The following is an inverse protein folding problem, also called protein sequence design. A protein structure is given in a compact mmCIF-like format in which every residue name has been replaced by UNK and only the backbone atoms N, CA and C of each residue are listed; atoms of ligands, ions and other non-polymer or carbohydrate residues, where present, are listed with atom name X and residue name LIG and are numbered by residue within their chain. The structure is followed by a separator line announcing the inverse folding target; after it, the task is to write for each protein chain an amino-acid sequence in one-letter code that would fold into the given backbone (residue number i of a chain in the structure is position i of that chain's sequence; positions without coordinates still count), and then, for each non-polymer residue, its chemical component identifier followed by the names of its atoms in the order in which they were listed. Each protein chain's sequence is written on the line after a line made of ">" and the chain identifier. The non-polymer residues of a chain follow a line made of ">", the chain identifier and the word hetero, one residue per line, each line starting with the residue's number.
data_IF_779610542771
#
_entry.id   IF_779610542771
#
_cell.length_a   1.000
_cell.length_b   1.000
_cell.length_c   1.000
_cell.angle_alpha   90.00
_cell.angle_beta   90.00
_cell.angle_gamma   90.00
#
_symmetry.space_group_name_H-M   'P 1'
#
loop_
_entity.id
_entity.type
_entity.pdbx_description
1 polymer ?
#
# COMPACT_ATOMS: atom_id res chain seq x y z
N UNK A 1 20.44 32.42 20.89
CA UNK A 1 20.16 32.24 22.64
C UNK A 1 20.07 31.45 23.02
N UNK A 2 21.14 30.05 23.46
CA UNK A 2 20.81 29.21 24.60
C UNK A 2 22.00 29.63 25.61
N UNK A 3 21.20 29.95 26.43
CA UNK A 3 21.50 30.38 27.50
C UNK A 3 21.98 28.95 28.32
N UNK A 4 22.97 28.88 29.04
CA UNK A 4 23.61 27.26 29.88
C UNK A 4 22.41 27.41 30.26
N UNK A 5 21.03 26.82 30.14
CA UNK A 5 20.55 25.63 31.17
C UNK A 5 21.49 24.50 31.63
N UNK A 6 21.25 24.39 32.71
CA UNK A 6 22.02 23.98 34.00
C UNK A 6 21.48 22.10 33.22
N UNK A 7 22.39 21.13 33.21
CA UNK A 7 22.37 20.18 32.64
C UNK A 7 21.12 19.28 32.83
N UNK A 8 20.45 19.41 33.77
CA UNK A 8 19.09 18.96 34.95
C UNK A 8 17.89 19.58 33.75
N UNK A 9 17.90 20.76 34.12
CA UNK A 9 16.95 21.20 33.36
C UNK A 9 16.67 20.80 31.75
N UNK A 10 17.43 20.77 30.84
CA UNK A 10 17.70 20.17 29.42
C UNK A 10 17.22 18.75 29.71
N UNK A 11 17.15 18.20 30.74
CA UNK A 11 16.86 16.40 30.78
C UNK A 11 15.81 16.09 31.46
N UNK A 12 15.43 16.97 32.35
CA UNK A 12 13.84 17.06 32.69
C UNK A 12 12.72 17.54 31.20
N UNK A 13 13.43 19.01 30.51
CA UNK A 13 12.52 19.11 29.50
C UNK A 13 12.63 17.31 28.42
N UNK A 14 13.22 17.22 28.33
CA UNK A 14 13.17 15.88 27.42
C UNK A 14 12.38 14.23 28.07
N UNK A 15 12.64 14.62 29.51
CA UNK A 15 11.46 13.55 30.48
C UNK A 15 10.37 13.91 30.27
N UNK A 16 9.91 15.01 30.05
CA UNK A 16 8.28 15.93 29.69
C UNK A 16 7.84 15.09 28.12
N UNK A 17 8.98 15.54 27.34
CA UNK A 17 8.44 15.36 26.16
C UNK A 17 8.32 13.47 26.38
N UNK A 18 9.38 12.89 26.58
CA UNK A 18 8.59 11.30 26.58
C UNK A 18 7.58 11.09 27.37
N UNK A 19 7.28 12.24 28.73
CA UNK A 19 5.99 11.51 28.55
C UNK A 19 4.60 11.97 28.24
N UNK A 20 4.81 12.58 27.46
CA UNK A 20 3.69 13.15 26.31
C UNK A 20 3.88 12.56 25.40
N UNK A 21 5.05 11.86 24.95
CA UNK A 21 4.83 10.72 23.91
C UNK A 21 4.06 9.20 24.58
N UNK A 22 4.72 8.76 25.68
CA UNK A 22 3.83 7.80 26.21
C UNK A 22 2.62 7.77 26.24
N UNK A 23 1.86 9.48 26.87
CA UNK A 23 0.45 9.36 27.27
C UNK A 23 0.02 9.15 25.96
N UNK A 24 0.35 9.83 24.72
CA UNK A 24 -0.36 10.29 23.40
C UNK A 24 -0.65 8.12 22.83
N UNK A 25 0.76 7.37 22.83
CA UNK A 25 0.83 6.08 22.74
C UNK A 25 -0.42 5.48 23.54
N UNK A 26 -1.10 5.76 24.72
CA UNK A 26 -2.08 4.90 25.69
C UNK A 26 -2.97 5.70 24.89
N UNK A 27 -3.43 6.98 24.65
CA UNK A 27 -4.59 7.31 23.90
C UNK A 27 -4.43 6.81 22.93
N UNK A 28 -3.67 6.46 21.92
CA UNK A 28 -3.72 5.95 20.28
C UNK A 28 -4.08 4.24 20.93
N UNK A 29 -3.91 3.74 21.64
CA UNK A 29 -3.90 2.54 21.85
C UNK A 29 -5.67 2.41 22.43
N UNK A 30 -5.71 3.36 23.60
CA UNK A 30 -6.98 3.42 23.76
C UNK A 30 -8.29 3.52 22.48
N UNK A 31 -8.00 4.60 21.51
CA UNK A 31 -9.10 4.94 20.60
C UNK A 31 -9.22 3.75 19.60
N UNK A 32 -7.50 2.98 19.41
CA UNK A 32 -7.88 1.97 18.73
C UNK A 32 -9.21 0.73 19.13
N UNK A 33 -9.07 0.33 20.56
CA UNK A 33 -10.10 -0.60 21.07
C UNK A 33 -11.32 -0.35 21.10
N UNK A 34 -11.36 1.28 21.50
CA UNK A 34 -12.91 1.91 21.36
C UNK A 34 -13.53 1.72 19.79
N UNK A 35 -12.44 2.37 19.02
CA UNK A 35 -13.12 2.15 17.44
C UNK A 35 -13.38 0.59 16.78
N UNK A 36 -12.15 -0.07 17.64
CA UNK A 36 -12.36 -1.68 17.48
C UNK A 36 -13.75 -2.42 17.94
N UNK A 37 -14.17 -2.12 19.27
CA UNK A 37 -15.44 -2.33 19.55
C UNK A 37 -16.66 -1.36 18.89
N UNK A 38 -16.59 -0.88 18.21
CA UNK A 38 -17.80 -0.60 17.36
C UNK A 38 -18.51 -1.44 16.84
N UNK A 39 -19.71 -1.60 17.12
CA UNK A 39 -20.58 -2.99 16.72
C UNK A 39 -20.11 -3.08 15.26
N UNK A 40 -19.38 -3.94 14.11
CA UNK A 40 -19.24 -4.45 13.16
C UNK A 40 -20.65 -4.17 12.41
N UNK A 41 -20.76 -2.90 11.91
CA UNK A 41 -21.98 -2.38 11.03
C UNK A 41 -22.09 -2.83 10.49
N UNK A 42 -23.37 -4.15 9.83
CA UNK A 42 -23.61 -5.23 9.14
C UNK A 42 -22.17 -5.86 8.43
N UNK A 43 -22.73 -7.28 8.50
CA UNK A 43 -21.96 -8.11 8.00
C UNK A 43 -22.15 -7.81 6.45
N UNK A 44 -20.66 -7.56 5.64
CA UNK A 44 -20.44 -7.66 4.26
C UNK A 44 -21.32 -8.13 3.44
N UNK A 45 -22.96 -7.57 2.67
CA UNK A 45 -23.63 -7.80 2.00
C UNK A 45 -22.54 -8.73 0.69
N UNK A 46 -23.13 -10.10 0.65
CA UNK A 46 -22.20 -10.65 -0.58
C UNK A 46 -22.82 -10.38 -1.92
N UNK A 47 -22.34 -10.85 -3.02
CA UNK A 47 -23.02 -10.84 -3.84
C UNK A 47 -23.96 -11.14 -4.21
N UNK A 48 -24.12 -12.68 -4.28
CA UNK A 48 -25.26 -13.81 -3.71
C UNK A 48 -26.63 -13.36 -3.06
N UNK A 49 -26.15 -12.47 -1.80
CA UNK A 49 -27.58 -11.40 -1.65
C UNK A 49 -28.13 -10.74 -2.55
N UNK A 50 -27.43 -10.36 -3.80
CA UNK A 50 -28.34 -9.42 -4.41
C UNK A 50 -28.80 -10.12 -5.75
N UNK A 51 -28.51 -11.67 -5.94
CA UNK A 51 -28.95 -12.17 -7.02
C UNK A 51 -30.20 -12.95 -6.38
N UNK A 52 -31.07 -12.89 -7.34
CA UNK A 52 -32.47 -13.84 -7.09
C UNK A 52 -32.35 -15.13 -7.12
N UNK A 53 -32.07 -15.78 -6.01
CA UNK A 53 -31.54 -17.16 -5.98
C UNK A 53 -32.62 -17.68 -6.70
N UNK A 54 -33.78 -17.95 -6.80
CA UNK A 54 -34.36 -18.47 -7.54
C UNK A 54 -34.27 -18.66 -9.36
N UNK A 55 -34.29 -17.43 -9.51
CA UNK A 55 -34.12 -17.72 -10.90
C UNK A 55 -32.31 -18.09 -11.21
N UNK A 56 -31.31 -17.60 -10.51
CA UNK A 56 -30.22 -18.42 -10.63
C UNK A 56 -30.47 -19.74 -10.45
N UNK A 57 -31.06 -20.42 -9.53
CA UNK A 57 -31.21 -21.61 -9.61
C UNK A 57 -31.42 -22.23 -10.86
N UNK A 58 -32.81 -21.61 -11.68
CA UNK A 58 -33.26 -22.35 -12.52
C UNK A 58 -32.41 -22.12 -13.52
N UNK A 59 -31.79 -20.98 -13.88
CA UNK A 59 -30.74 -21.10 -15.01
C UNK A 59 -29.38 -22.06 -14.56
N UNK A 60 -29.05 -22.22 -14.00
CA UNK A 60 -28.04 -23.10 -13.22
C UNK A 60 -28.49 -24.73 -13.46
N UNK A 61 -29.76 -24.73 -13.59
CA UNK A 61 -30.50 -26.07 -13.61
C UNK A 61 -30.16 -26.65 -14.74
N UNK A 62 -31.20 -25.14 -15.81
CA UNK A 62 -31.24 -25.28 -17.15
C UNK A 62 -29.66 -25.73 -17.90
N UNK A 63 -28.84 -25.26 -17.57
CA UNK A 63 -26.93 -25.70 -18.15
C UNK A 63 -26.81 -26.56 -17.74
N UNK A 64 -27.35 -26.98 -16.49
CA UNK A 64 -26.86 -28.30 -16.01
C UNK A 64 -27.54 -29.59 -17.14
N UNK A 65 -28.74 -29.35 -17.11
CA UNK A 65 -30.36 -30.17 -17.83
C UNK A 65 -29.40 -30.15 -19.51
N UNK A 66 -29.40 -29.66 -20.04
CA UNK A 66 -28.53 -29.17 -21.94
C UNK A 66 -27.16 -29.51 -21.70
N UNK A 67 -26.04 -29.59 -20.87
CA UNK A 67 -24.68 -30.23 -20.85
C UNK A 67 -24.73 -31.46 -20.68
N UNK A 68 -26.03 -32.22 -20.03
CA UNK A 68 -26.09 -33.40 -19.56
C UNK A 68 -26.69 -34.27 -21.61
N UNK A 69 -27.57 -33.39 -21.99
CA UNK A 69 -28.50 -33.54 -22.87
C UNK A 69 -27.02 -33.54 -24.37
N UNK A 70 -26.32 -33.06 -24.11
CA UNK A 70 -25.29 -32.49 -25.63
C UNK A 70 -24.41 -33.59 -25.30
N UNK A 71 -23.97 -34.29 -24.06
CA UNK A 71 -23.00 -35.22 -23.90
C UNK A 71 -23.53 -36.49 -24.62
N UNK A 72 -25.07 -37.08 -24.34
CA UNK A 72 -25.60 -37.62 -24.63
C UNK A 72 -26.10 -38.04 -25.77
N UNK A 73 -26.50 -36.40 -26.70
CA UNK A 73 -26.21 -36.06 -28.03
C UNK A 73 -25.36 -36.70 -28.76
N UNK A 74 -24.02 -36.05 -28.36
CA UNK A 74 -22.88 -36.06 -28.81
C UNK A 74 -22.59 -37.77 -29.36
N UNK A 75 -22.38 -38.76 -28.10
CA UNK A 75 -22.78 -40.12 -27.90
C UNK A 75 -23.30 -40.52 -29.55
N UNK A 76 -25.08 -40.21 -29.07
CA UNK A 76 -25.83 -40.90 -30.21
C UNK A 76 -25.60 -40.28 -31.42
N UNK A 77 -25.19 -39.29 -31.42
CA UNK A 77 -24.94 -38.87 -33.23
C UNK A 77 -23.50 -39.57 -34.03
N UNK A 78 -22.50 -39.83 -32.67
CA UNK A 78 -21.22 -40.32 -33.41
C UNK A 78 -22.11 -42.13 -33.48
N UNK A 79 -22.79 -42.74 -32.66
CA UNK A 79 -23.62 -44.22 -32.91
C UNK A 79 -24.37 -43.69 -34.34
N UNK A 80 -25.22 -43.01 -34.78
CA UNK A 80 -25.59 -43.20 -36.19
C UNK A 80 -24.86 -42.70 -37.07
N UNK A 81 -24.09 -41.66 -37.05
CA UNK A 81 -22.55 -41.59 -38.11
C UNK A 81 -22.17 -42.70 -38.71
N UNK A 82 -21.73 -43.50 -37.73
CA UNK A 82 -21.25 -44.94 -37.61
C UNK A 82 -22.11 -45.88 -38.45
N UNK A 83 -23.61 -45.92 -38.70
CA UNK A 83 -24.61 -46.44 -39.03
C UNK A 83 -24.61 -45.92 -40.43
N UNK A 84 -24.56 -44.49 -40.57
CA UNK A 84 -24.61 -43.40 -42.05
C UNK A 84 -23.16 -43.98 -42.68
N UNK A 85 -22.42 -44.10 -42.46
CA UNK A 85 -21.19 -44.26 -42.62
C UNK A 85 -20.90 -45.97 -43.43
N UNK A 86 -21.38 -46.77 -42.60
CA UNK A 86 -21.24 -48.55 -42.83
C UNK A 86 -22.39 -48.17 -44.37
N UNK A 87 -23.81 -47.62 -43.82
CA UNK A 87 -24.94 -47.77 -44.98
C UNK A 87 -24.41 -47.06 -46.55
N UNK A 88 -23.62 -45.94 -46.48
CA UNK A 88 -23.23 -45.46 -47.23
C UNK A 88 -22.20 -46.51 -47.99
N UNK A 89 -21.16 -47.15 -47.46
CA UNK A 89 -20.13 -47.82 -47.87
C UNK A 89 -20.77 -49.20 -48.64
N UNK A 90 -21.71 -49.85 -48.14
CA UNK A 90 -22.66 -50.91 -48.81
C UNK A 90 -23.36 -49.87 -49.86
N UNK A 91 -24.17 -48.71 -50.22
CA UNK A 91 -24.51 -48.36 -51.28
C UNK A 91 -23.45 -48.40 -52.23
N UNK A 92 -22.05 -48.12 -51.87
CA UNK A 92 -21.26 -47.52 -52.68
C UNK A 92 -20.72 -48.78 -53.54
N UNK A 93 -20.39 -49.86 -52.58
CA UNK A 93 -19.78 -50.99 -52.91
C UNK A 93 -20.93 -51.92 -54.20
N UNK A 94 -22.27 -51.54 -53.47
CA UNK A 94 -22.97 -51.99 -54.29
C UNK A 94 -23.40 -51.49 -55.76
N UNK A 95 -23.14 -49.92 -56.02
CA UNK A 95 -23.17 -49.34 -57.70
C UNK A 95 -22.03 -49.37 -58.07
N UNK A 96 -20.48 -50.39 -57.40
CA UNK A 96 -19.67 -50.05 -58.15
C UNK A 96 -19.15 -52.20 -58.62
N UNK A 97 -20.44 -52.71 -57.60
CA UNK A 97 -20.70 -54.32 -58.26
C UNK A 97 -21.88 -54.22 -59.39
N UNK A 98 -22.96 -53.35 -59.78
CA UNK A 98 -23.54 -53.19 -60.09
C UNK A 98 -22.87 -53.04 -61.47
N UNK A 99 -22.16 -51.89 -61.92
CA UNK A 99 -21.85 -51.00 -62.59
C UNK A 99 -20.57 -52.30 -63.46
N UNK A 100 -19.94 -52.76 -62.77
CA UNK A 100 -18.83 -54.16 -63.37
C UNK A 100 -19.48 -55.01 -64.08
N UNK A 101 -21.16 -55.53 -63.50
CA UNK A 101 -22.16 -56.59 -63.95
C UNK A 101 -23.10 -56.03 -65.01
N UNK A 102 -23.05 -54.48 -65.24
CA UNK A 102 -23.48 -53.63 -66.52
C UNK A 102 -22.84 -53.96 -67.28
N UNK A 103 -21.53 -53.80 -67.47
CA UNK A 103 -20.43 -53.46 -68.35
C UNK A 103 -19.60 -54.83 -68.60
N UNK A 104 -20.00 -56.18 -67.92
CA UNK A 104 -19.95 -57.66 -68.36
C UNK A 104 -21.03 -57.68 -69.44
N UNK A 105 -22.72 -57.18 -68.91
CA UNK A 105 -23.61 -57.57 -69.69
C UNK A 105 -23.26 -57.25 -71.37
N UNK A 106 -23.07 -56.10 -71.10
CA UNK A 106 -22.98 -54.94 -72.57
C UNK A 106 -21.81 -55.62 -73.59
N UNK A 107 -20.86 -56.16 -72.98
CA UNK A 107 -19.68 -56.89 -73.77
C UNK A 107 -20.22 -58.83 -74.49
N UNK A 108 -21.46 -59.01 -73.51
CA UNK A 108 -21.90 -60.35 -74.27
C UNK A 108 -23.35 -60.38 -74.84
N UNK A 109 -23.74 -59.26 -75.04
CA UNK A 109 -25.16 -59.22 -75.84
C UNK A 109 -26.39 -60.06 -75.63
N UNK A 110 -26.47 -60.47 -74.02
CA UNK A 110 -27.40 -61.02 -73.43
C UNK A 110 -28.69 -60.30 -73.75
N UNK A 111 -29.48 -60.41 -74.29
CA UNK A 111 -30.78 -59.50 -74.25
C UNK A 111 -31.98 -59.94 -73.46
N UNK A 112 -31.75 -61.95 -72.82
CA UNK A 112 -33.02 -62.17 -72.53
C UNK A 112 -32.87 -62.33 -70.44
N UNK A 113 -32.44 -61.22 -69.67
CA UNK A 113 -32.04 -61.53 -68.31
C UNK A 113 -32.39 -59.77 -68.01
N UNK A 114 -33.89 -59.43 -68.45
CA UNK A 114 -34.34 -58.47 -68.05
C UNK A 114 -34.82 -58.29 -66.52
N UNK A 115 -35.27 -59.14 -66.25
CA UNK A 115 -35.54 -60.01 -64.85
C UNK A 115 -34.92 -59.62 -63.95
N UNK A 116 -33.57 -60.00 -64.00
CA UNK A 116 -32.68 -59.56 -62.87
C UNK A 116 -31.94 -58.37 -62.84
N UNK A 117 -31.91 -57.23 -64.17
CA UNK A 117 -31.98 -56.13 -64.13
C UNK A 117 -32.62 -55.82 -63.07
N UNK A 118 -33.97 -55.70 -63.24
CA UNK A 118 -35.19 -55.01 -62.23
C UNK A 118 -34.91 -55.61 -60.77
N UNK A 119 -34.30 -56.94 -60.47
CA UNK A 119 -34.67 -57.14 -59.02
C UNK A 119 -32.81 -56.71 -58.67
N UNK A 120 -31.76 -56.29 -59.64
CA UNK A 120 -30.23 -55.93 -59.02
C UNK A 120 -30.51 -53.95 -58.82
N UNK A 121 -31.80 -53.35 -59.71
CA UNK A 121 -32.20 -51.84 -59.09
C UNK A 121 -33.42 -51.81 -58.33
N UNK A 122 -33.86 -52.87 -57.92
CA UNK A 122 -34.67 -53.24 -56.45
C UNK A 122 -33.84 -52.84 -55.58
N UNK A 123 -33.11 -53.69 -55.77
CA UNK A 123 -31.74 -53.92 -54.64
C UNK A 123 -30.75 -53.11 -54.18
N UNK A 124 -30.76 -52.32 -55.10
CA UNK A 124 -29.65 -50.90 -54.95
C UNK A 124 -30.56 -49.81 -54.17
N UNK A 125 -31.86 -49.53 -54.99
CA UNK A 125 -33.13 -48.34 -54.25
C UNK A 125 -32.93 -49.07 -53.34
N UNK A 126 -33.43 -50.09 -52.33
CA UNK A 126 -33.76 -50.47 -51.21
C UNK A 126 -32.41 -50.14 -50.39
N UNK A 127 -30.83 -50.30 -50.44
CA UNK A 127 -30.06 -50.01 -50.11
C UNK A 127 -29.54 -48.18 -49.94
N UNK A 128 -30.15 -47.66 -51.22
CA UNK A 128 -30.27 -45.95 -51.12
C UNK A 128 -31.07 -45.62 -49.98
N UNK A 129 -32.44 -46.08 -50.05
CA UNK A 129 -33.72 -45.74 -49.35
C UNK A 129 -32.61 -46.10 -47.52
N UNK A 130 -32.06 -47.03 -47.50
CA UNK A 130 -31.21 -47.43 -46.20
C UNK A 130 -30.54 -46.21 -45.75
N UNK A 131 -29.37 -45.79 -46.62
CA UNK A 131 -28.85 -45.04 -46.62
C UNK A 131 -29.59 -43.24 -46.52
N UNK A 132 -30.42 -43.11 -47.19
CA UNK A 132 -31.16 -41.64 -46.82
C UNK A 132 -31.82 -41.49 -45.20
N UNK A 133 -32.13 -43.07 -44.96
CA UNK A 133 -33.05 -43.12 -43.97
C UNK A 133 -31.86 -42.99 -42.15
N UNK A 134 -30.57 -42.98 -42.64
CA UNK A 134 -29.26 -43.42 -41.65
C UNK A 134 -28.43 -41.13 -41.63
N UNK A 135 -29.44 -40.86 -42.72
CA UNK A 135 -28.84 -39.47 -42.84
C UNK A 135 -29.68 -38.84 -42.34
N UNK A 136 -30.95 -39.12 -42.60
CA UNK A 136 -32.11 -38.53 -41.83
C UNK A 136 -32.07 -38.40 -40.16
N UNK A 137 -31.34 -39.34 -39.49
CA UNK A 137 -30.96 -40.12 -38.61
C UNK A 137 -30.10 -39.04 -37.87
N UNK A 138 -28.91 -39.19 -38.45
CA UNK A 138 -27.91 -38.06 -37.87
C UNK A 138 -28.37 -36.55 -38.18
N UNK A 139 -29.17 -36.14 -39.23
CA UNK A 139 -29.73 -34.91 -39.88
C UNK A 139 -30.40 -34.15 -37.97
N UNK A 140 -31.15 -35.31 -37.84
CA UNK A 140 -32.39 -35.26 -36.48
C UNK A 140 -31.33 -34.73 -35.12
N UNK A 141 -30.58 -35.84 -35.10
CA UNK A 141 -29.90 -35.78 -33.83
C UNK A 141 -28.94 -34.11 -34.29
N UNK A 142 -28.28 -33.69 -35.18
CA UNK A 142 -27.32 -32.24 -35.34
C UNK A 142 -28.70 -31.36 -34.61
N UNK A 143 -30.13 -31.40 -35.17
CA UNK A 143 -30.95 -30.58 -34.98
C UNK A 143 -31.28 -30.12 -33.58
N UNK A 144 -31.06 -31.66 -32.82
CA UNK A 144 -31.15 -31.41 -31.45
C UNK A 144 -30.52 -31.29 -30.54
N UNK A 145 -29.14 -31.38 -31.23
CA UNK A 145 -27.66 -30.90 -30.41
C UNK A 145 -27.72 -29.50 -30.64
N UNK A 146 -28.14 -28.95 -31.55
CA UNK A 146 -27.93 -27.40 -32.25
C UNK A 146 -29.20 -26.45 -31.09
N UNK A 147 -30.49 -26.92 -30.90
CA UNK A 147 -31.24 -27.04 -29.87
C UNK A 147 -31.02 -26.95 -28.39
N UNK A 148 -30.29 -27.50 -27.97
CA UNK A 148 -29.70 -27.51 -27.06
C UNK A 148 -28.63 -26.55 -26.37
N UNK A 149 -27.70 -26.51 -27.22
CA UNK A 149 -26.73 -25.66 -27.26
C UNK A 149 -27.15 -23.73 -27.25
N UNK A 150 -28.45 -24.08 -28.06
CA UNK A 150 -28.88 -22.69 -27.85
C UNK A 150 -29.70 -22.10 -26.61
N UNK A 151 -30.07 -23.08 -26.18
CA UNK A 151 -30.76 -23.34 -24.77
C UNK A 151 -30.09 -23.12 -23.76
N UNK A 152 -28.95 -23.66 -23.62
CA UNK A 152 -27.52 -23.96 -23.04
C UNK A 152 -27.41 -22.34 -22.98
N UNK A 153 -26.48 -21.85 -24.19
CA UNK A 153 -25.95 -20.23 -24.30
C UNK A 153 -27.16 -19.40 -23.47
N UNK A 154 -28.43 -19.11 -23.85
CA UNK A 154 -29.63 -18.46 -23.09
C UNK A 154 -29.23 -18.90 -21.91
N UNK A 155 -29.24 -20.16 -21.44
CA UNK A 155 -29.69 -19.69 -19.85
C UNK A 155 -28.36 -19.23 -19.29
N UNK A 156 -27.06 -19.58 -20.06
CA UNK A 156 -25.93 -18.78 -19.28
C UNK A 156 -25.99 -17.13 -19.12
N UNK A 157 -26.21 -16.86 -20.55
CA UNK A 157 -26.39 -15.45 -20.70
C UNK A 157 -27.47 -14.42 -19.82
N UNK A 158 -28.37 -15.48 -19.55
CA UNK A 158 -29.51 -15.47 -18.73
C UNK A 158 -28.45 -14.99 -16.88
N UNK A 159 -27.58 -16.12 -16.90
CA UNK A 159 -27.38 -16.32 -15.47
C UNK A 159 -26.39 -14.63 -15.15
N UNK A 160 -25.44 -14.66 -16.25
CA UNK A 160 -24.69 -13.36 -16.28
C UNK A 160 -24.99 -11.95 -16.45
N UNK A 161 -26.61 -11.89 -17.17
CA UNK A 161 -27.19 -10.80 -16.73
C UNK A 161 -27.80 -10.60 -15.59
N UNK A 162 -27.90 -11.60 -14.37
CA UNK A 162 -28.43 -11.77 -13.30
C UNK A 162 -27.70 -11.23 -12.18
N UNK A 163 -26.40 -11.75 -13.04
CA UNK A 163 -24.91 -11.72 -12.14
C UNK A 163 -24.38 -9.85 -12.00
N UNK A 164 -24.52 -9.50 -13.50
CA UNK A 164 -24.46 -8.51 -13.82
C UNK A 164 -25.33 -7.42 -12.69
N UNK A 165 -26.78 -7.05 -13.12
CA UNK A 165 -27.52 -6.69 -12.35
C UNK A 165 -27.09 -6.42 -10.57
N UNK A 166 -26.84 -8.18 -10.48
CA UNK A 166 -26.53 -7.74 -8.92
C UNK A 166 -25.05 -7.09 -8.35
N UNK A 167 -23.95 -7.10 -9.35
CA UNK A 167 -23.08 -6.34 -9.15
C UNK A 167 -23.06 -4.86 -8.97
N UNK A 168 -23.95 -4.22 -9.68
CA UNK A 168 -23.65 -2.56 -9.17
C UNK A 168 -24.68 -2.56 -8.30
N UNK A 169 -25.63 -3.36 -7.76
CA UNK A 169 -26.29 -3.34 -6.21
C UNK A 169 -25.15 -3.70 -5.59
N UNK A 170 -24.85 -4.15 -5.34
CA UNK A 170 -23.71 -4.67 -4.46
C UNK A 170 -22.83 -3.37 -4.37
N UNK A 171 -22.24 -3.51 -5.18
CA UNK A 171 -21.25 -1.29 -5.65
C UNK A 171 -21.53 -0.82 -4.98
N UNK A 172 -22.98 -0.64 -4.87
CA UNK A 172 -23.68 0.64 -4.52
C UNK A 172 -23.94 0.36 -2.83
N UNK A 173 -24.12 -0.65 -2.40
CA UNK A 173 -24.23 -0.94 -1.05
C UNK A 173 -22.96 -1.18 -0.51
N UNK A 174 -22.09 -1.72 -1.23
CA UNK A 174 -20.50 -1.61 -0.50
C UNK A 174 -20.17 0.22 -0.15
N UNK A 175 -20.39 0.98 -0.95
CA UNK A 175 -20.00 2.65 -1.23
C UNK A 175 -20.91 2.97 0.16
N UNK A 176 -22.97 2.53 0.27
CA UNK A 176 -23.11 2.85 1.68
C UNK A 176 -22.42 2.73 2.91
N UNK A 177 -22.19 1.20 2.90
CA UNK A 177 -21.45 0.65 4.02
C UNK A 177 -19.98 1.41 4.33
N UNK A 178 -19.18 1.78 3.51
CA UNK A 178 -18.02 2.61 3.64
C UNK A 178 -18.36 3.96 4.24
N UNK A 179 -19.46 4.61 3.47
CA UNK A 179 -19.40 5.93 3.72
C UNK A 179 -20.04 5.69 4.98
N UNK A 180 -20.94 4.69 5.62
CA UNK A 180 -21.48 5.07 6.69
C UNK A 180 -20.00 5.07 8.28
N UNK A 181 -19.57 3.81 8.12
CA UNK A 181 -18.35 3.71 9.06
C UNK A 181 -17.10 4.73 8.87
N UNK A 182 -17.43 5.49 7.58
CA UNK A 182 -16.60 6.99 7.82
C UNK A 182 -16.95 7.71 8.35
N UNK A 183 -18.43 7.94 8.40
CA UNK A 183 -18.88 8.91 9.02
C UNK A 183 -18.96 8.80 10.23
N UNK A 184 -19.33 7.50 10.87
CA UNK A 184 -19.15 7.06 12.38
C UNK A 184 -17.88 7.44 12.67
N UNK A 185 -16.66 7.16 11.98
CA UNK A 185 -15.19 7.41 12.28
C UNK A 185 -14.87 9.31 12.35
N UNK A 186 -15.51 9.67 11.80
CA UNK A 186 -15.45 11.24 10.90
C UNK A 186 -16.21 11.75 12.32
N UNK A 187 -17.60 11.20 13.11
CA UNK A 187 -18.36 11.70 14.14
C UNK A 187 -17.32 11.94 15.32
N UNK A 188 -16.71 10.66 15.64
CA UNK A 188 -15.93 10.25 16.79
C UNK A 188 -14.57 11.06 16.30
N UNK A 189 -14.08 11.40 15.33
CA UNK A 189 -12.41 11.82 15.18
C UNK A 189 -12.48 13.41 15.31
N UNK A 190 -13.74 13.91 14.40
CA UNK A 190 -13.69 15.62 14.52
C UNK A 190 -13.91 16.38 15.91
N UNK A 191 -14.66 15.84 16.41
CA UNK A 191 -14.86 16.43 17.77
C UNK A 191 -13.42 16.89 18.92
N UNK A 192 -12.52 15.20 18.42
CA UNK A 192 -11.39 15.02 19.07
C UNK A 192 -9.94 16.26 18.49
N UNK A 193 -10.05 16.76 17.25
CA UNK A 193 -9.70 17.57 16.63
C UNK A 193 -10.08 18.96 17.03
N UNK A 194 -11.38 19.25 16.96
CA UNK A 194 -11.56 20.17 17.43
C UNK A 194 -10.80 20.82 18.90
N UNK A 195 -10.96 19.58 19.61
CA UNK A 195 -10.10 19.94 21.06
C UNK A 195 -9.10 20.47 20.95
N UNK A 196 -8.33 19.60 19.94
CA UNK A 196 -7.03 19.36 20.04
C UNK A 196 -6.35 20.90 19.31
N UNK A 197 -7.44 21.48 18.47
CA UNK A 197 -7.22 22.91 18.16
C UNK A 197 -7.36 23.94 18.97
N UNK A 198 -8.45 23.62 19.73
CA UNK A 198 -8.72 24.54 21.04
C UNK A 198 -7.34 24.75 21.96
N UNK A 199 -6.68 23.37 22.24
CA UNK A 199 -6.00 23.13 23.10
C UNK A 199 -5.02 23.63 23.11
N UNK A 200 -4.71 23.74 21.38
CA UNK A 200 -2.95 24.14 21.03
C UNK A 200 -3.60 25.67 21.44
N UNK A 201 -4.55 26.87 20.57
CA UNK A 201 -4.42 28.08 20.58
C UNK A 201 -4.46 28.21 22.45
N UNK A 202 -5.38 27.80 23.50
CA UNK A 202 -5.30 28.08 24.35
C UNK A 202 -4.23 27.95 25.75
N UNK A 203 -3.56 26.61 25.63
CA UNK A 203 -2.61 25.79 26.37
C UNK A 203 -1.56 25.54 26.26
N UNK A 204 -1.25 25.52 25.14
CA UNK A 204 0.26 25.39 24.65
C UNK A 204 1.86 26.20 25.22
N UNK A 205 1.53 26.53 25.86
CA UNK A 205 2.58 27.48 26.70
C UNK A 205 2.33 27.12 28.60
N UNK A 206 1.18 26.53 28.95
CA UNK A 206 1.46 26.25 30.07
C UNK A 206 1.47 25.89 30.67
N UNK A 207 1.64 24.88 32.58
CA UNK A 207 2.23 24.28 33.14
C UNK A 207 2.66 22.86 32.42
N UNK A 208 1.11 22.30 32.27
CA UNK A 208 1.00 20.93 31.41
C UNK A 208 0.64 20.70 30.08
N UNK A 209 1.53 21.38 29.45
CA UNK A 209 1.93 21.43 27.59
C UNK A 209 2.55 20.40 27.31
N UNK A 210 2.94 19.33 28.12
CA UNK A 210 3.43 17.90 27.80
C UNK A 210 2.14 17.29 27.02
N UNK A 211 1.04 16.96 27.99
CA UNK A 211 -0.38 16.30 27.64
C UNK A 211 -1.03 17.11 26.59
N UNK A 212 -1.07 18.28 26.44
CA UNK A 212 -1.40 18.78 25.82
C UNK A 212 -0.93 18.43 24.48
N UNK A 213 0.29 18.68 24.17
CA UNK A 213 1.17 17.98 23.03
C UNK A 213 0.76 16.52 22.57
N UNK A 214 0.87 15.86 23.79
CA UNK A 214 0.48 14.39 23.62
C UNK A 214 -0.64 14.31 23.40
N UNK A 215 -2.09 14.93 23.76
CA UNK A 215 -3.06 14.80 22.89
C UNK A 215 -3.59 15.40 21.68
N UNK A 216 -1.97 16.43 20.95
CA UNK A 216 -2.01 16.68 19.88
C UNK A 216 -1.71 15.53 18.75
N UNK A 217 -1.10 15.18 19.10
CA UNK A 217 -0.15 14.02 18.56
C UNK A 217 -0.87 12.95 18.09
N UNK A 218 -2.08 12.53 19.79
CA UNK A 218 -2.68 11.40 19.56
C UNK A 218 -4.03 12.06 18.23
N UNK A 219 -4.34 13.29 18.80
CA UNK A 219 -5.47 14.00 17.45
C UNK A 219 -4.65 13.77 15.99
N UNK A 220 -3.95 14.36 15.55
CA UNK A 220 -3.13 14.00 14.78
C UNK A 220 -3.11 12.67 13.89
N UNK A 221 -2.64 11.70 14.92
CA UNK A 221 -1.95 10.20 14.25
C UNK A 221 -3.75 9.70 14.14
N UNK A 222 -4.57 9.80 15.34
CA UNK A 222 -6.18 9.40 14.88
C UNK A 222 -6.63 9.62 13.48
N UNK A 223 -6.58 11.35 13.05
CA UNK A 223 -7.06 11.40 11.68
C UNK A 223 -6.42 10.93 10.57
N UNK A 224 -4.76 11.03 10.37
CA UNK A 224 -3.80 10.66 9.58
C UNK A 224 -4.38 9.12 9.42
N UNK A 225 -3.90 7.96 10.89
CA UNK A 225 -3.70 6.68 10.65
C UNK A 225 -5.05 6.07 10.69
N UNK A 226 -6.16 6.66 11.55
CA UNK A 226 -7.68 5.91 11.61
C UNK A 226 -9.13 6.49 10.78
N UNK A 227 -8.49 7.89 10.42
CA UNK A 227 -9.93 8.39 9.39
C UNK A 227 -8.98 8.48 7.70
N UNK A 228 -7.61 8.82 7.91
CA UNK A 228 -7.86 8.59 6.27
C UNK A 228 -7.57 7.64 5.68
N UNK A 229 -7.40 6.46 5.93
CA UNK A 229 -7.55 5.42 5.40
C UNK A 229 -9.05 5.13 4.96
N UNK A 230 -9.62 5.27 4.99
CA UNK A 230 -11.37 5.13 5.31
C UNK A 230 -11.88 5.68 4.51
N UNK A 231 -10.74 6.75 4.22
CA UNK A 231 -11.39 8.74 2.70
C UNK A 231 -12.08 7.51 1.55
N UNK A 232 -13.55 7.78 1.14
CA UNK A 232 -13.90 6.83 -0.26
C UNK A 232 -12.87 7.62 -1.21
N UNK A 233 -11.81 7.00 -2.16
CA UNK A 233 -11.18 7.29 -3.11
C UNK A 233 -9.62 8.09 -2.81
N UNK A 234 -10.02 8.91 -1.87
CA UNK A 234 -9.20 10.39 -1.83
C UNK A 234 -8.15 10.02 -0.46
N UNK A 235 -8.38 9.24 0.63
CA UNK A 235 -7.39 8.96 1.49
C UNK A 235 -5.70 9.11 1.43
N UNK A 236 -5.19 8.08 0.38
CA UNK A 236 -4.31 8.44 0.18
C UNK A 236 -3.62 8.97 0.09
N UNK A 237 -4.09 9.91 -1.28
CA UNK A 237 -3.43 11.56 -1.94
C UNK A 237 -3.42 12.25 -0.67
N UNK A 238 -4.45 12.57 0.62
CA UNK A 238 -4.69 13.68 1.24
C UNK A 238 -3.23 13.45 2.46
N UNK A 239 -2.83 12.32 2.43
CA UNK A 239 -1.77 11.95 3.88
C UNK A 239 -0.53 12.32 2.80
N UNK A 240 -0.34 11.92 1.79
CA UNK A 240 0.86 11.72 1.09
C UNK A 240 0.48 13.30 0.61
N UNK A 241 0.36 14.24 0.43
CA UNK A 241 0.10 15.66 -0.03
C UNK A 241 0.42 16.75 1.60
N UNK A 242 -0.41 16.01 2.52
CA UNK A 242 0.62 16.88 3.94
C UNK A 242 1.46 16.48 4.41
N UNK A 243 2.15 15.08 3.91
CA UNK A 243 3.57 14.38 4.29
C UNK A 243 4.51 14.96 3.49
N UNK A 244 4.28 15.64 1.84
CA UNK A 244 5.20 16.43 1.11
C UNK A 244 5.30 17.77 1.71
N UNK A 245 4.46 18.44 1.88
CA UNK A 245 4.46 19.92 2.82
C UNK A 245 5.05 19.81 3.75
N UNK A 246 4.69 19.03 4.80
CA UNK A 246 5.89 19.08 5.95
C UNK A 246 7.26 18.93 5.97
N UNK A 247 7.44 17.71 5.15
CA UNK A 247 8.72 17.69 4.30
C UNK A 247 9.20 18.90 4.07
N UNK A 248 8.89 19.68 2.62
CA UNK A 248 9.02 20.44 2.35
C UNK A 248 9.88 22.40 3.39
N UNK A 249 8.53 21.96 3.66
CA UNK A 249 8.69 23.17 4.98
C UNK A 249 9.67 23.05 5.64
N UNK A 250 9.60 21.97 7.02
CA UNK A 250 10.47 21.17 7.59
C UNK A 250 12.19 21.29 7.34
N UNK A 251 12.18 20.51 6.02
CA UNK A 251 13.29 21.17 5.24
C UNK A 251 14.07 22.19 4.68
N UNK A 252 13.21 23.33 4.33
CA UNK A 252 13.08 24.54 4.39
C UNK A 252 13.84 25.38 5.67
N UNK A 253 13.26 25.16 6.93
CA UNK A 253 13.26 25.77 8.16
C UNK A 253 14.58 24.80 8.16
N UNK A 254 14.98 23.33 8.43
CA UNK A 254 16.20 22.68 9.09
C UNK A 254 17.53 23.78 8.16
N UNK A 255 17.22 23.57 7.20
CA UNK A 255 18.84 24.31 5.79
C UNK A 255 18.86 25.49 6.14
N UNK A 256 17.86 26.45 6.32
CA UNK A 256 17.69 27.63 6.98
C UNK A 256 18.59 27.83 8.45
N UNK A 257 18.46 27.35 9.50
CA UNK A 257 18.76 26.81 9.90
C UNK A 257 20.65 26.64 10.55
N UNK A 258 20.87 25.64 9.79
CA UNK A 258 21.79 25.33 9.08
C UNK A 258 23.08 25.96 8.84
N UNK A 259 22.19 26.62 7.72
CA UNK A 259 23.20 28.10 6.71
C UNK A 259 23.64 29.00 8.12
N UNK A 260 22.51 29.52 9.18
CA UNK A 260 22.98 30.65 9.78
C UNK A 260 24.14 30.55 10.62
N UNK A 261 24.05 28.96 11.04
CA UNK A 261 24.77 27.93 11.80
C UNK A 261 25.96 28.43 11.63
N UNK A 262 26.10 27.72 10.24
CA UNK A 262 27.37 28.06 9.51
C UNK A 262 27.98 29.23 9.57
N UNK A 263 27.42 30.12 8.94
CA UNK A 263 27.58 31.47 8.80
C UNK A 263 28.15 32.20 10.43
N UNK A 264 27.30 32.04 11.49
CA UNK A 264 27.93 32.09 12.69
C UNK A 264 29.47 31.46 12.78
N UNK A 265 29.53 30.41 12.48
CA UNK A 265 30.62 29.85 13.21
C UNK A 265 31.95 30.39 11.78
N UNK A 266 31.61 30.68 10.84
CA UNK A 266 32.65 31.61 9.69
C UNK A 266 32.74 32.91 10.47
N UNK A 267 32.11 33.63 10.95
CA UNK A 267 31.84 34.58 11.01
C UNK A 267 33.03 34.71 12.24
N UNK A 268 32.87 33.88 13.20
CA UNK A 268 33.49 33.62 14.97
C UNK A 268 35.83 33.20 14.12
N UNK A 269 35.66 32.81 13.27
CA UNK A 269 36.43 32.49 12.70
C UNK A 269 37.26 33.42 12.58
N UNK A 270 36.74 34.33 11.87
CA UNK A 270 37.39 35.98 11.28
C UNK A 270 37.41 37.29 12.16
N UNK A 271 37.06 36.85 13.39
CA UNK A 271 37.30 37.84 14.35
C UNK A 271 38.96 37.86 15.19
N UNK A 272 39.56 39.13 15.68
CA UNK A 272 40.59 38.91 16.52
C UNK A 272 40.67 37.93 17.84
N UNK A 273 41.36 37.66 18.45
CA UNK A 273 41.83 37.12 19.44
C UNK A 273 40.79 37.15 20.65
N UNK A 274 41.33 38.47 21.12
CA UNK A 274 40.84 39.19 22.10
C UNK A 274 39.31 39.86 22.78
N UNK A 275 38.75 39.61 21.25
CA UNK A 275 37.33 39.81 21.73
C UNK A 275 36.54 38.37 21.67
N UNK A 276 37.00 37.52 20.96
CA UNK A 276 36.58 36.01 21.03
C UNK A 276 37.41 35.28 22.39
N UNK A 277 37.57 36.04 22.92
CA UNK A 277 37.90 35.70 24.73
C UNK A 277 36.53 35.86 25.57
N UNK A 278 36.20 36.99 25.52
CA UNK A 278 34.91 37.78 26.23
C UNK A 278 34.10 37.55 26.22
N UNK A 279 33.32 36.79 24.99
CA UNK A 279 31.82 36.75 24.56
C UNK A 279 31.72 35.36 24.55
N UNK A 280 32.91 34.02 25.09
CA UNK A 280 32.46 32.88 24.98
C UNK A 280 32.40 32.59 26.82
N UNK A 281 31.25 32.19 27.20
CA UNK A 281 30.66 31.53 28.58
C UNK A 281 31.71 30.82 29.12
N UNK A 282 32.18 31.05 30.22
CA UNK A 282 32.65 29.85 31.45
C UNK A 282 32.00 28.26 31.02
N UNK A 283 30.72 28.53 31.44
CA UNK A 283 30.40 26.84 31.44
C UNK A 283 30.95 26.32 29.49
N UNK A 284 30.57 26.93 28.65
CA UNK A 284 30.71 26.49 27.48
C UNK A 284 32.32 26.12 26.90
N UNK A 285 32.89 26.96 27.70
CA UNK A 285 33.95 26.76 27.25
C UNK A 285 34.93 25.84 27.70
N UNK A 286 34.45 25.05 29.52
CA UNK A 286 34.55 24.12 30.19
C UNK A 286 33.89 22.91 29.47
N UNK A 287 32.95 23.03 29.33
CA UNK A 287 32.09 22.02 28.46
C UNK A 287 32.89 21.33 27.41
N UNK A 288 33.60 22.27 26.16
CA UNK A 288 34.44 21.82 25.22
C UNK A 288 35.53 20.91 25.40
N UNK A 289 36.10 21.96 26.76
CA UNK A 289 37.48 21.59 26.45
C UNK A 289 37.71 20.25 27.40
N UNK A 290 36.61 19.99 27.80
CA UNK A 290 36.26 18.61 28.66
C UNK A 290 36.14 17.14 27.76
N UNK A 291 35.61 17.91 26.85
CA UNK A 291 35.61 16.65 25.11
C UNK A 291 36.29 16.83 24.46
N UNK A 292 37.58 17.31 25.05
CA UNK A 292 38.58 17.70 23.87
C UNK A 292 38.69 18.66 22.66
N UNK A 293 37.42 19.55 22.52
CA UNK A 293 37.28 20.49 21.37
C UNK A 293 37.50 21.98 21.96
N UNK A 294 37.75 23.07 21.13
CA UNK A 294 38.56 24.36 20.93
C UNK A 294 37.23 24.99 21.29
N UNK A 295 36.79 26.00 22.89
CA UNK A 295 35.76 26.77 22.41
C UNK A 295 35.86 27.78 21.67
N UNK A 296 36.35 27.96 20.97
CA UNK A 296 36.63 29.08 20.04
C UNK A 296 36.46 28.46 18.22
N UNK A 297 37.12 27.04 18.15
CA UNK A 297 36.61 27.35 16.71
C UNK A 297 36.03 25.70 16.57
N UNK A 298 36.30 24.54 17.68
CA UNK A 298 34.91 23.54 17.69
C UNK A 298 35.66 22.79 17.39
N UNK A 299 37.01 22.77 16.74
CA UNK A 299 37.69 21.46 16.27
C UNK A 299 38.66 20.88 17.48
N UNK A 300 39.00 19.26 17.16
CA UNK A 300 40.01 18.51 18.15
C UNK A 300 40.79 19.40 18.60
N UNK A 301 41.08 19.22 19.66
CA UNK A 301 42.46 19.26 20.38
C UNK A 301 42.89 18.73 21.51
N UNK A 302 43.73 18.46 21.21
CA UNK A 302 44.98 17.79 22.08
C UNK A 302 44.96 18.40 23.31
N UNK A 303 44.41 17.69 24.58
CA UNK A 303 44.49 18.28 26.06
C UNK A 303 45.62 17.46 26.95
N UNK A 304 46.18 16.39 26.33
CA UNK A 304 46.57 15.60 27.04
C UNK A 304 48.26 16.18 27.28
N UNK A 305 48.73 16.69 26.33
CA UNK A 305 49.84 17.65 26.08
C UNK A 305 49.80 18.86 27.19
N UNK A 306 50.75 18.76 27.89
CA UNK A 306 50.97 19.71 29.17
C UNK A 306 51.85 20.42 28.30
N UNK A 307 52.02 21.11 27.51
CA UNK A 307 52.93 21.66 26.66
C UNK A 307 52.55 22.97 25.86
N UNK A 308 51.39 22.24 25.61
CA UNK A 308 49.71 23.37 24.43
C UNK A 308 49.27 23.91 25.48
N UNK A 309 49.27 25.07 25.14
CA UNK A 309 48.91 26.52 25.98
C UNK A 309 47.76 27.10 24.65
N UNK A 310 48.08 26.62 23.79
CA UNK A 310 47.40 27.56 22.32
C UNK A 310 46.50 26.07 21.38
N UNK A 311 45.33 26.69 20.57
CA UNK A 311 44.97 25.59 19.78
C UNK A 311 45.60 26.29 18.66
N UNK A 312 46.05 24.80 17.99
CA UNK A 312 47.21 25.42 16.81
C UNK A 312 46.01 25.57 15.18
N UNK A 313 44.25 25.53 15.39
CA UNK A 313 43.55 26.11 14.17
C UNK A 313 43.20 27.16 13.97
N UNK A 314 43.19 28.24 15.74
CA UNK A 314 42.52 29.27 15.52
C UNK A 314 43.32 30.38 16.92
N UNK A 315 44.41 29.56 17.25
CA UNK A 315 45.06 30.15 18.23
C UNK A 315 45.06 30.71 19.55
N UNK A 316 43.44 30.80 19.51
CA UNK A 316 42.97 30.89 21.07
C UNK A 316 44.08 29.94 22.22
N UNK A 317 44.09 31.07 23.47
CA UNK A 317 44.72 30.36 24.54
C UNK A 317 44.01 29.39 25.42
N UNK A 318 44.25 28.21 25.13
CA UNK A 318 43.66 27.15 26.28
C UNK A 318 43.45 27.22 27.59
N UNK A 319 45.03 27.76 27.65
CA UNK A 319 45.43 27.42 29.63
C UNK A 319 46.32 28.83 29.32
N UNK A 320 46.29 29.03 30.63
CA UNK A 320 47.58 30.19 31.47
C UNK A 320 47.92 29.89 32.18
N UNK A 321 49.04 30.55 32.73
CA UNK A 321 49.74 30.31 34.13
C UNK A 321 48.97 30.81 35.78
N UNK A 322 48.62 30.38 36.47
CA UNK A 322 47.70 31.14 37.78
C UNK A 322 48.54 32.54 38.16
N UNK A 323 48.26 33.63 38.25
CA UNK A 323 49.09 34.90 38.78
C UNK A 323 49.39 34.89 40.10
N UNK A 324 48.78 33.74 41.10
CA UNK A 324 48.89 33.85 42.11
C UNK A 324 49.71 32.76 42.94
N UNK A 325 49.71 31.00 42.40
CA UNK A 325 50.50 29.59 42.86
C UNK A 325 50.90 29.61 41.22
N UNK A 326 50.78 30.53 40.00
CA UNK A 326 51.84 29.64 38.70
C UNK A 326 51.52 28.66 37.63
N UNK A 327 50.55 27.91 38.60
CA UNK A 327 50.14 26.52 37.98
C UNK A 327 49.38 26.95 36.75
N UNK A 328 49.16 25.81 35.89
CA UNK A 328 48.58 26.24 34.25
C UNK A 328 47.11 25.63 34.89
N UNK A 329 46.33 26.59 34.76
CA UNK A 329 44.88 26.75 34.42
C UNK A 329 44.25 27.09 33.60
N UNK A 330 42.97 26.77 33.09
CA UNK A 330 42.22 26.59 32.06
C UNK A 330 41.91 28.40 32.11
N UNK A 331 42.50 29.23 31.04
CA UNK A 331 42.77 30.31 30.70
C UNK A 331 40.74 31.20 30.83
N UNK A 332 39.79 30.11 30.38
CA UNK A 332 38.44 30.89 31.18
C UNK A 332 37.77 30.46 32.57
N UNK A 333 38.71 29.69 32.83
CA UNK A 333 38.36 29.65 34.55
C UNK A 333 38.28 30.83 34.93
N UNK A 334 37.08 31.10 36.38
CA UNK A 334 36.89 32.07 37.14
C UNK A 334 37.65 32.18 38.19
N UNK A 335 38.38 30.73 38.63
CA UNK A 335 39.08 30.60 39.90
C UNK A 335 40.39 29.61 39.12
N UNK A 336 41.39 29.92 40.20
CA UNK A 336 41.99 28.68 40.13
C UNK A 336 41.82 26.93 40.67
N UNK A 337 41.77 25.94 40.38
CA UNK A 337 41.59 25.06 40.78
C UNK A 337 42.83 24.36 41.57
N UNK A 338 44.27 25.03 41.30
CA UNK A 338 44.68 24.83 42.80
C UNK A 338 44.91 25.47 43.95
N UNK A 339 45.17 26.65 43.58
CA UNK A 339 44.91 27.73 45.09
C UNK A 339 43.69 28.71 45.15
N UNK A 340 42.34 28.17 44.08
CA UNK A 340 41.04 28.81 44.25
C UNK A 340 41.21 30.32 44.10
N UNK A 341 42.38 30.72 43.44
CA UNK A 341 42.30 32.74 43.31
C UNK A 341 41.48 33.17 42.12
N UNK A 342 41.16 34.40 42.24
CA UNK A 342 40.71 34.95 41.24
C UNK A 342 41.41 35.05 39.78
N UNK A 343 41.07 34.44 38.82
CA UNK A 343 41.63 34.44 37.61
C UNK A 343 41.07 35.44 36.82
N UNK A 344 40.13 36.12 36.47
CA UNK A 344 39.08 36.86 36.14
C UNK A 344 39.85 38.40 35.90
N UNK A 345 40.70 38.98 36.59
CA UNK A 345 41.67 40.32 36.90
C UNK A 345 42.41 40.12 36.20
N UNK A 346 43.38 39.40 35.39
CA UNK A 346 44.65 39.29 34.76
C UNK A 346 44.57 39.32 33.42
N UNK A 347 43.42 40.05 32.47
CA UNK A 347 43.02 40.46 31.64
C UNK A 347 43.44 41.70 30.91
N UNK A 348 43.83 42.66 32.38
CA UNK A 348 44.43 44.17 31.73
C UNK A 348 45.47 44.40 31.84
N UNK A 349 45.98 44.91 30.06
CA UNK A 349 47.24 45.26 29.55
C UNK A 349 47.76 46.57 30.80
N UNK A 350 48.87 46.46 31.64
CA UNK A 350 49.65 47.36 32.06
C UNK A 350 49.62 48.38 30.93
N UNK A 351 49.53 49.45 30.83
CA UNK A 351 49.52 50.13 29.84
C UNK A 351 51.16 50.86 31.17
N UNK A 352 52.32 50.83 29.81
CA UNK A 352 53.76 51.93 30.53
C UNK A 352 54.00 52.24 29.08
#
# INVERSE_FOLDING_TARGET
>A
MSKSLRFSEKWFRRGLWLIAVVFANFLIGLGGLVVGDLPRVESPARLEDFIDAKQAEAARATIKQQTQRLKEGEDARARAQLVFDAARNQTQSARDTFANWLATRKVTEQATQDAELVKRTQALDALKAAERRAEVAVEKLDQSNLDARLAQEQAQARLAELERAAQAQWQDAQKQVELRVFLVRLAFTLPLLALAGWLFKKHRRGKYWPFVWGFIFFALFAFFVELVPYLPSYGGYVRYLVGIVLTLVGGHYAIGALQRYLERQKAAEALSEAERRQEISYDVAHERLNKGICPGCERPVDLKDTTRNFCMHCGIGLFRPCPACGVRANAFARFCHACGADMSAAGKPHAA
#
